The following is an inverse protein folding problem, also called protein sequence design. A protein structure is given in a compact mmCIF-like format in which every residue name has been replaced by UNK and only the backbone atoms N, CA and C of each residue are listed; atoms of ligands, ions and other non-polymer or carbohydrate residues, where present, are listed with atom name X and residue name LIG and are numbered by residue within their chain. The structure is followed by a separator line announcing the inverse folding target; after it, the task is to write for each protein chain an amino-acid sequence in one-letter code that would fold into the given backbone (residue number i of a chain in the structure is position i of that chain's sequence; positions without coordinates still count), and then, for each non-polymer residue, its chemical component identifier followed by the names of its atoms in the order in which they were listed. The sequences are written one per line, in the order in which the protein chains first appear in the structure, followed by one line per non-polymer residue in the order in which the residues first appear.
data_IF_050060299476
#
_entry.id   IF_050060299476
#
_cell.length_a   1.000
_cell.length_b   1.000
_cell.length_c   1.000
_cell.angle_alpha   90.00
_cell.angle_beta   90.00
_cell.angle_gamma   90.00
#
_symmetry.space_group_name_H-M   'P 1'
#
loop_
_entity.id
_entity.type
_entity.pdbx_description
1 polymer ?
#
# COMPACT_ATOMS: atom_id res chain seq x y z
N UNK A 1 10.59 47.71 30.45
CA UNK A 1 10.52 46.50 30.03
C UNK A 1 9.19 46.34 30.09
N UNK A 2 8.67 45.57 28.94
CA UNK A 2 7.84 44.42 29.10
C UNK A 2 8.12 43.15 27.72
N UNK A 3 8.36 42.45 27.99
CA UNK A 3 8.34 41.22 27.62
C UNK A 3 7.35 40.34 26.81
N UNK A 4 6.89 40.52 25.90
CA UNK A 4 6.38 39.90 25.04
C UNK A 4 6.63 38.97 23.91
N UNK A 5 6.74 38.03 24.77
CA UNK A 5 7.01 36.30 23.49
C UNK A 5 5.80 36.15 23.18
N UNK A 6 5.26 36.68 21.48
CA UNK A 6 4.85 36.51 21.09
C UNK A 6 5.02 34.81 20.30
N UNK A 7 4.67 33.47 20.42
CA UNK A 7 4.97 32.52 20.67
C UNK A 7 4.49 32.03 18.89
N UNK A 8 5.17 31.46 18.06
CA UNK A 8 5.08 30.80 16.95
C UNK A 8 4.07 30.10 16.71
N UNK A 9 2.97 30.48 15.70
CA UNK A 9 1.94 29.27 15.03
C UNK A 9 2.47 29.46 13.68
N UNK A 10 3.31 28.83 13.07
CA UNK A 10 3.88 28.47 11.81
C UNK A 10 2.47 27.92 10.61
N UNK A 11 2.14 28.72 10.02
CA UNK A 11 0.94 27.80 8.99
C UNK A 11 1.87 27.27 8.17
N UNK A 12 2.59 26.32 8.26
CA UNK A 12 3.49 25.36 7.59
C UNK A 12 1.87 24.15 7.02
N UNK A 13 1.28 24.60 5.50
CA UNK A 13 0.80 24.29 4.35
C UNK A 13 1.62 23.27 4.26
N UNK A 14 2.04 22.36 4.53
CA UNK A 14 2.81 20.77 4.48
C UNK A 14 1.86 20.16 3.71
N UNK A 15 2.10 20.14 2.43
CA UNK A 15 1.82 18.54 1.66
C UNK A 15 0.96 18.22 1.85
N UNK A 16 -0.59 17.88 1.12
CA UNK A 16 -1.10 16.34 2.02
C UNK A 16 -1.81 16.13 0.53
N UNK A 17 -1.93 16.72 -0.67
CA UNK A 17 -2.07 16.53 -2.02
C UNK A 17 -1.23 15.64 -3.03
N UNK A 18 0.18 14.65 -2.13
CA UNK A 18 0.67 13.95 -2.45
C UNK A 18 1.53 13.12 -1.58
N UNK A 19 0.58 12.59 -0.83
CA UNK A 19 1.46 11.06 -0.33
C UNK A 19 0.23 10.08 0.07
N UNK A 20 -0.47 9.51 -0.98
CA UNK A 20 -1.63 8.90 -1.28
C UNK A 20 -1.14 7.23 -2.26
N UNK A 21 -1.15 7.25 -3.15
CA UNK A 21 -1.14 6.33 -4.00
C UNK A 21 0.20 6.01 -4.98
N UNK A 22 0.99 7.11 -5.25
CA UNK A 22 2.61 7.24 -5.73
C UNK A 22 3.14 6.22 -5.66
N UNK A 23 3.17 5.72 -4.34
CA UNK A 23 4.06 4.23 -3.47
C UNK A 23 3.71 2.69 -4.24
N UNK A 24 2.17 2.92 -3.98
CA UNK A 24 1.60 1.90 -4.21
C UNK A 24 1.14 1.78 -5.52
N UNK A 25 1.50 2.09 -6.81
CA UNK A 25 0.67 2.03 -7.82
C UNK A 25 1.87 1.51 -9.02
N UNK A 26 1.47 0.59 -9.76
CA UNK A 26 2.43 -0.57 -10.85
C UNK A 26 2.35 -1.47 -10.45
N UNK A 27 3.58 -2.39 -11.71
CA UNK A 27 3.49 -3.99 -12.01
C UNK A 27 4.28 -4.54 -10.88
N UNK A 28 3.55 -5.91 -10.52
CA UNK A 28 4.67 -6.17 -9.38
C UNK A 28 4.29 -7.73 -9.33
N UNK A 29 5.60 -8.65 -9.55
CA UNK A 29 6.00 -9.56 -9.41
C UNK A 29 5.63 -10.27 -8.11
N UNK A 30 4.31 -11.30 -8.43
CA UNK A 30 3.61 -11.81 -6.91
C UNK A 30 4.46 -13.04 -6.79
N UNK A 31 4.91 -13.18 -5.23
CA UNK A 31 5.96 -14.53 -4.91
C UNK A 31 4.92 -14.77 -3.96
N UNK A 32 3.96 -15.90 -3.60
CA UNK A 32 4.28 -16.84 -3.11
C UNK A 32 5.21 -18.00 -1.85
N UNK A 33 4.38 -17.94 -0.71
CA UNK A 33 5.02 -18.84 -0.04
C UNK A 33 4.30 -19.68 1.07
N UNK A 34 4.42 -20.65 0.84
CA UNK A 34 3.81 -22.04 1.56
C UNK A 34 4.59 -22.54 2.60
N UNK A 35 4.44 -22.76 3.86
CA UNK A 35 5.34 -23.15 4.85
C UNK A 35 6.93 -23.38 4.35
N UNK A 36 7.18 -21.90 3.96
CA UNK A 36 8.90 -21.92 3.47
C UNK A 36 9.41 -22.06 2.09
N UNK A 37 8.63 -22.95 1.46
CA UNK A 37 8.53 -23.04 -0.30
C UNK A 37 8.02 -21.28 -0.81
N UNK A 38 8.80 -20.92 -1.54
CA UNK A 38 8.79 -19.77 -2.23
C UNK A 38 8.56 -20.04 -3.95
N UNK A 39 7.15 -19.33 -4.52
CA UNK A 39 7.23 -19.12 -5.85
C UNK A 39 6.81 -18.03 -6.71
N UNK A 40 7.44 -18.05 -7.79
CA UNK A 40 6.54 -16.56 -8.43
C UNK A 40 5.45 -17.57 -8.68
N UNK A 41 4.15 -17.16 -8.68
CA UNK A 41 2.88 -16.86 -9.30
C UNK A 41 2.29 -16.31 -10.09
N UNK A 42 2.48 -15.38 -10.47
CA UNK A 42 2.19 -14.30 -11.53
C UNK A 42 2.45 -13.34 -10.74
N UNK A 43 1.68 -11.72 -12.12
CA UNK A 43 1.53 -10.95 -11.95
C UNK A 43 0.95 -10.08 -11.05
N UNK A 44 0.93 -8.89 -10.71
CA UNK A 44 -0.17 -7.93 -9.98
C UNK A 44 0.06 -6.54 -10.68
N UNK A 45 -1.19 -5.95 -10.79
CA UNK A 45 -0.90 -4.34 -10.96
C UNK A 45 -2.12 -3.82 -10.32
N UNK A 46 -1.29 -2.93 -9.63
CA UNK A 46 -2.24 -1.88 -8.78
C UNK A 46 -2.66 -0.71 -9.23
N UNK A 47 -3.57 0.13 -9.22
CA UNK A 47 -3.97 1.22 -10.05
C UNK A 47 -4.97 2.19 -8.69
N UNK A 48 -5.03 3.56 -8.63
CA UNK A 48 -5.83 3.93 -8.16
C UNK A 48 -7.06 3.56 -7.78
N UNK A 49 -7.89 2.64 -9.46
CA UNK A 49 -9.47 2.61 -9.27
C UNK A 49 -9.48 1.14 -9.32
N UNK A 50 -8.55 0.48 -9.62
CA UNK A 50 -8.30 -1.07 -9.79
C UNK A 50 -7.12 -2.39 -9.16
N UNK A 51 -7.57 -3.01 -8.67
CA UNK A 51 -6.22 -3.98 -8.41
C UNK A 51 -6.25 -5.23 -9.86
N UNK A 52 -5.58 -5.68 -10.50
CA UNK A 52 -5.30 -7.15 -10.94
C UNK A 52 -4.48 -7.82 -10.47
N UNK A 53 -4.70 -8.88 -9.87
CA UNK A 53 -4.12 -9.83 -9.01
C UNK A 53 -4.12 -11.49 -9.64
N UNK A 54 -2.95 -11.92 -10.38
CA UNK A 54 -3.18 -13.40 -10.66
C UNK A 54 -4.12 -13.24 -12.22
N UNK A 55 -4.57 -12.62 -12.52
CA UNK A 55 -5.41 -12.22 -13.87
C UNK A 55 -7.23 -11.58 -13.28
N UNK A 56 -7.08 -12.09 -12.14
CA UNK A 56 -8.36 -11.02 -11.27
C UNK A 56 -8.18 -9.77 -11.59
N UNK A 57 -9.49 -9.06 -11.64
CA UNK A 57 -9.59 -7.53 -11.37
C UNK A 57 -10.37 -7.45 -10.56
N UNK A 58 -9.96 -6.26 -9.36
CA UNK A 58 -11.06 -5.95 -8.47
C UNK A 58 -11.26 -4.53 -8.30
N UNK A 59 -12.52 -3.92 -8.20
CA UNK A 59 -12.42 -2.60 -8.81
C UNK A 59 -12.14 -2.00 -7.19
N UNK A 60 -11.69 -0.66 -6.50
CA UNK A 60 -10.67 -0.09 -5.38
C UNK A 60 -12.06 1.05 -5.68
N UNK A 61 -12.76 1.11 -4.70
CA UNK A 61 -13.07 2.46 -4.23
C UNK A 61 -12.67 3.83 -3.41
N UNK A 62 -11.34 2.67 -1.88
CA UNK A 62 -10.71 3.48 -1.63
C UNK A 62 -9.19 3.14 -0.95
N UNK A 63 -8.27 3.64 -1.49
CA UNK A 63 -7.12 3.59 -0.57
C UNK A 63 -6.89 4.18 0.56
N UNK A 64 -6.87 3.59 1.58
CA UNK A 64 -6.37 3.86 3.14
C UNK A 64 -4.90 3.36 3.20
N UNK A 65 -4.19 4.63 3.71
CA UNK A 65 -2.50 4.51 4.56
C UNK A 65 -2.70 4.71 5.91
N UNK A 66 -1.95 3.66 7.02
CA UNK A 66 -1.58 3.86 8.16
C UNK A 66 -0.19 3.63 8.46
N UNK A 67 0.84 4.84 8.39
CA UNK A 67 1.82 4.23 8.72
C UNK A 67 2.60 3.79 7.69
N UNK A 68 3.43 2.28 7.45
CA UNK A 68 3.48 1.42 6.80
C UNK A 68 2.98 0.49 6.18
N UNK A 69 1.43 0.52 6.44
CA UNK A 69 0.68 0.00 6.24
C UNK A 69 -0.58 -0.08 5.16
N UNK A 70 -1.19 -0.34 3.95
CA UNK A 70 -1.94 -0.36 3.31
C UNK A 70 -2.96 -0.85 2.59
N UNK A 71 -4.66 -0.26 3.03
CA UNK A 71 -5.27 -1.10 2.55
C UNK A 71 -6.93 -0.43 1.46
N UNK A 72 -7.08 -0.98 0.15
CA UNK A 72 -7.58 -0.89 -0.35
C UNK A 72 -8.86 -2.13 -0.74
N UNK A 73 -10.47 -0.88 -0.67
CA UNK A 73 -11.39 -1.31 -0.45
C UNK A 73 -12.24 -1.86 -1.59
N UNK A 74 -13.51 -2.13 -2.13
CA UNK A 74 -14.36 -2.16 -2.79
C UNK A 74 -15.30 -1.20 -2.34
N UNK A 75 -16.26 -0.68 -3.40
CA UNK A 75 -17.26 0.03 -3.01
C UNK A 75 -18.11 0.14 -1.75
N UNK A 76 -18.22 -1.56 -0.88
CA UNK A 76 -18.70 -1.70 0.20
C UNK A 76 -18.35 -2.15 1.33
N UNK A 77 -17.23 -1.39 1.25
CA UNK A 77 -15.73 -1.39 1.92
C UNK A 77 -15.29 -2.52 2.70
N UNK A 78 -15.31 -3.50 1.86
CA UNK A 78 -15.20 -4.70 2.07
C UNK A 78 -13.14 -4.79 1.21
N UNK A 79 -12.21 -5.34 2.45
CA UNK A 79 -11.10 -5.18 2.20
C UNK A 79 -10.63 -6.50 1.13
N UNK A 80 -9.89 -5.46 -0.16
CA UNK A 80 -9.84 -6.30 -0.96
C UNK A 80 -7.91 -6.67 -1.06
N UNK A 81 -7.26 -5.63 -0.37
CA UNK A 81 -5.88 -6.14 -0.03
C UNK A 81 -5.42 -5.47 1.47
N UNK A 82 -4.72 -5.93 2.14
CA UNK A 82 -4.29 -5.51 3.28
C UNK A 82 -2.34 -6.06 2.94
N UNK A 83 -1.72 -4.57 3.31
CA UNK A 83 0.01 -5.22 2.60
C UNK A 83 0.54 -4.31 3.25
N UNK A 84 1.64 -4.64 3.91
CA UNK A 84 2.95 -3.41 4.76
C UNK A 84 3.79 -3.15 3.59
N UNK A 85 3.59 -2.18 3.22
CA UNK A 85 4.66 -1.17 2.26
C UNK A 85 5.74 -1.57 2.96
N UNK A 86 7.33 -1.80 2.00
CA UNK A 86 8.33 -1.66 2.29
C UNK A 86 9.35 -1.07 1.30
N UNK A 87 10.74 -1.05 1.37
CA UNK A 87 11.76 -0.60 0.25
C UNK A 87 11.11 0.84 -0.79
N UNK A 88 10.98 1.09 0.36
CA UNK A 88 10.06 2.61 -0.26
C UNK A 88 8.44 2.69 -1.32
N UNK A 89 7.92 1.32 -1.26
CA UNK A 89 6.73 0.74 -2.06
C UNK A 89 7.45 -0.02 -3.17
N UNK A 90 8.93 -0.36 -3.33
CA UNK A 90 9.11 -1.37 -4.46
C UNK A 90 8.44 -3.30 -3.88
N UNK A 91 8.44 -3.08 -2.42
CA UNK A 91 8.23 -4.38 -2.09
C UNK A 91 7.17 -4.51 -1.08
N UNK A 92 5.82 -5.34 -1.16
CA UNK A 92 3.99 -4.92 -0.51
C UNK A 92 4.24 -6.72 -0.09
N UNK A 93 3.99 -6.60 1.52
CA UNK A 93 3.69 -7.57 2.14
C UNK A 93 2.49 -7.77 2.38
N UNK A 94 1.55 -8.69 1.95
CA UNK A 94 0.16 -8.98 2.00
C UNK A 94 -0.27 -9.71 3.01
N UNK A 95 -0.63 -9.23 3.99
CA UNK A 95 -0.83 -9.50 5.40
C UNK A 95 -1.84 -10.55 5.77
N UNK A 96 -2.92 -10.85 4.73
CA UNK A 96 -4.42 -11.69 4.83
C UNK A 96 -3.89 -13.27 4.77
N UNK A 97 -2.66 -13.58 4.31
CA UNK A 97 -2.53 -15.13 4.64
C UNK A 97 -2.39 -16.16 5.37
N UNK A 98 -2.29 -15.49 6.57
CA UNK A 98 -2.05 -15.71 8.00
C UNK A 98 0.24 -16.19 8.07
N UNK A 99 -0.02 -17.56 9.06
CA UNK A 99 1.31 -17.69 8.91
C UNK A 99 2.25 -18.12 8.31
N UNK A 100 1.17 -19.68 7.89
CA UNK A 100 1.50 -20.19 7.22
C UNK A 100 1.77 -20.42 5.07
N UNK A 101 1.04 -19.20 5.36
CA UNK A 101 1.01 -18.80 3.55
C UNK A 101 1.42 -16.85 3.18
N UNK A 102 2.50 -16.94 3.06
CA UNK A 102 2.65 -15.35 3.11
C UNK A 102 2.48 -14.70 1.00
N UNK A 103 2.15 -13.60 1.01
CA UNK A 103 2.14 -12.76 -0.79
C UNK A 103 2.96 -12.06 -0.38
N UNK A 104 3.96 -11.67 -1.65
CA UNK A 104 4.73 -10.63 -1.68
C UNK A 104 4.77 -10.06 -3.02
N UNK A 105 4.57 -9.03 -2.78
CA UNK A 105 4.58 -8.11 -4.31
C UNK A 105 5.90 -7.28 -4.66
N UNK A 106 6.98 -7.48 -5.41
CA UNK A 106 7.84 -6.98 -5.87
C UNK A 106 7.84 -6.71 -7.35
N UNK A 107 8.33 -5.32 -7.14
CA UNK A 107 7.88 -4.06 -8.21
C UNK A 107 8.68 -4.45 -9.47
N UNK A 108 8.39 -4.25 -10.47
CA UNK A 108 8.69 -4.69 -11.51
C UNK A 108 9.38 -3.39 -11.95
N UNK A 109 10.91 -3.40 -12.98
CA UNK A 109 11.45 -2.57 -13.15
C UNK A 109 11.72 -2.08 -14.34
#
# INVERSE_FOLDING_TARGET
MKIIKTLVLTSLFAALAGCGSDAIEGKFNVQASVMGFKSNVGTAELDEDYITLLGDKYEIDEWKRDGDTVVARDKNGTAVMNARVEDNGNRLVVLDGGELVSMTLTRIK
#
